data_IF_535456765663
#
_entry.id   IF_535456765663
#
_cell.length_a   1.000
_cell.length_b   1.000
_cell.length_c   1.000
_cell.angle_alpha   90.00
_cell.angle_beta   90.00
_cell.angle_gamma   90.00
#
_symmetry.space_group_name_H-M   'P 1'
#
loop_
_entity.id
_entity.type
_entity.pdbx_description
1 polymer ?
#
# COMPACT_ATOMS: atom_id res chain seq x y z
N UNK A 1 16.46 0.32 -14.52
CA UNK A 1 16.02 0.89 -13.26
C UNK A 1 16.66 2.34 -13.02
N UNK A 2 15.79 3.43 -12.01
CA UNK A 2 16.64 4.54 -11.61
C UNK A 2 16.53 5.00 -10.99
N UNK A 3 17.88 5.31 -10.16
CA UNK A 3 18.46 5.49 -9.29
C UNK A 3 17.94 7.30 -8.99
N UNK A 4 17.47 7.47 -7.87
CA UNK A 4 16.87 8.88 -7.12
C UNK A 4 17.93 9.84 -6.87
N UNK A 5 18.19 10.61 -6.90
CA UNK A 5 19.53 11.70 -6.30
C UNK A 5 18.59 11.95 -4.77
N UNK A 6 17.37 12.17 -4.38
CA UNK A 6 16.87 12.74 -3.34
C UNK A 6 16.13 11.34 -2.95
N UNK A 7 15.81 10.69 -1.76
CA UNK A 7 14.83 9.82 -1.03
C UNK A 7 14.31 10.23 0.20
N UNK A 8 12.61 10.33 0.11
CA UNK A 8 12.12 10.83 1.05
C UNK A 8 11.43 9.63 1.90
N UNK A 9 11.72 9.18 3.33
CA UNK A 9 11.11 8.12 3.84
C UNK A 9 10.58 8.42 5.13
N UNK A 10 9.45 8.22 5.20
CA UNK A 10 8.39 8.38 6.44
C UNK A 10 7.49 7.23 7.40
N UNK A 11 6.74 6.89 7.94
CA UNK A 11 5.53 6.38 8.20
C UNK A 11 6.38 5.18 9.08
N UNK A 12 6.36 3.81 8.12
CA UNK A 12 6.78 2.46 8.06
C UNK A 12 8.05 2.47 8.66
N UNK A 13 8.99 3.37 8.38
CA UNK A 13 10.44 3.55 8.57
C UNK A 13 10.69 3.04 10.19
N UNK A 14 9.56 3.50 10.90
CA UNK A 14 9.60 3.42 12.31
C UNK A 14 8.96 2.80 12.74
N UNK A 15 7.75 2.07 12.23
CA UNK A 15 7.12 0.85 12.79
C UNK A 15 5.78 1.96 13.73
N UNK A 16 5.54 2.89 13.57
CA UNK A 16 4.70 3.71 14.48
C UNK A 16 5.37 4.50 15.34
N UNK A 17 6.54 4.59 15.23
CA UNK A 17 7.13 5.82 16.13
C UNK A 17 7.02 6.98 14.88
N UNK A 18 7.38 8.07 15.45
CA UNK A 18 7.18 9.10 14.43
C UNK A 18 8.38 9.89 14.36
N UNK A 19 9.50 9.29 12.95
CA UNK A 19 10.26 9.77 12.52
C UNK A 19 10.06 9.72 10.97
N UNK A 20 10.96 10.70 10.02
CA UNK A 20 11.01 10.61 8.35
C UNK A 20 12.40 10.89 8.11
N UNK A 21 12.70 10.34 7.26
CA UNK A 21 14.44 10.52 7.02
C UNK A 21 14.69 10.94 5.28
N UNK A 22 15.59 11.56 5.28
CA UNK A 22 15.90 11.92 4.06
C UNK A 22 17.16 11.44 3.22
N UNK A 23 17.32 10.80 2.51
CA UNK A 23 18.60 9.83 1.95
C UNK A 23 19.03 10.41 0.58
N UNK A 24 20.54 11.39 -0.16
CA UNK A 24 20.66 11.93 -0.91
C UNK A 24 22.28 11.73 -0.83
N UNK A 25 23.09 12.56 -1.79
CA UNK A 25 24.47 12.03 -2.47
C UNK A 25 24.96 13.51 -1.28
N UNK A 26 26.32 12.88 -0.95
CA UNK A 26 26.82 14.25 -0.25
C UNK A 26 27.00 15.30 -0.83
N UNK A 27 27.26 15.79 -2.15
CA UNK A 27 26.99 17.12 -2.43
C UNK A 27 25.73 17.73 -2.52
N UNK A 28 24.75 16.80 -2.38
CA UNK A 28 23.02 17.86 -1.96
C UNK A 28 23.50 17.54 -1.17
N UNK A 29 23.62 16.91 -0.13
CA UNK A 29 23.66 17.48 1.45
C UNK A 29 24.23 18.43 1.74
N UNK A 30 25.51 18.83 0.95
CA UNK A 30 26.20 19.76 1.48
C UNK A 30 25.41 21.02 1.15
N UNK A 31 24.90 21.43 -0.34
CA UNK A 31 24.16 22.40 -0.60
C UNK A 31 23.03 23.00 0.79
N UNK A 32 22.41 22.31 1.36
CA UNK A 32 21.48 22.11 2.45
C UNK A 32 21.63 22.65 3.65
N UNK A 33 23.35 22.04 3.87
CA UNK A 33 24.02 22.75 5.20
C UNK A 33 24.24 24.44 5.28
N UNK A 34 24.70 24.99 3.97
CA UNK A 34 24.76 26.63 4.21
C UNK A 34 23.00 27.17 4.08
N UNK A 35 22.24 26.86 3.96
CA UNK A 35 20.60 27.21 4.29
C UNK A 35 20.17 27.54 5.62
N UNK A 36 21.15 26.86 6.73
CA UNK A 36 20.43 27.05 8.08
C UNK A 36 18.50 26.65 8.46
N UNK A 37 18.31 25.97 7.71
CA UNK A 37 16.82 26.04 7.76
C UNK A 37 16.12 24.79 8.49
N UNK A 38 17.29 23.69 8.73
CA UNK A 38 16.92 21.87 8.98
C UNK A 38 16.65 22.76 10.30
N UNK A 39 15.39 22.54 11.25
CA UNK A 39 15.23 22.97 12.63
C UNK A 39 14.18 21.97 12.34
N UNK A 40 14.30 20.62 13.43
CA UNK A 40 12.99 20.12 13.90
C UNK A 40 13.18 19.81 15.53
N UNK A 41 12.12 20.00 16.31
CA UNK A 41 12.19 19.86 17.48
C UNK A 41 12.48 18.43 17.87
N UNK A 42 12.14 17.15 17.34
CA UNK A 42 11.95 16.16 18.17
C UNK A 42 12.96 15.29 16.65
N UNK A 43 13.78 15.59 15.80
CA UNK A 43 15.08 15.84 14.65
C UNK A 43 15.92 14.66 15.63
N UNK A 44 16.16 13.43 15.16
CA UNK A 44 17.34 12.46 15.79
C UNK A 44 17.19 12.52 17.39
N UNK A 45 15.39 11.82 18.03
CA UNK A 45 15.30 11.76 19.03
C UNK A 45 15.69 10.49 18.86
N UNK A 46 16.07 9.83 19.88
CA UNK A 46 16.70 8.57 20.35
C UNK A 46 15.52 7.45 20.80
N UNK A 47 14.61 7.72 20.97
CA UNK A 47 13.17 6.73 21.28
C UNK A 47 13.20 6.15 19.60
N UNK A 48 13.06 7.16 18.74
CA UNK A 48 12.22 7.07 17.19
C UNK A 48 13.57 6.52 16.40
N UNK A 49 14.81 6.60 16.66
CA UNK A 49 15.83 6.34 15.81
C UNK A 49 16.21 4.97 16.27
N UNK A 50 15.63 4.54 17.92
CA UNK A 50 15.70 2.69 18.21
C UNK A 50 14.93 2.40 17.34
N UNK A 51 13.75 2.97 17.59
CA UNK A 51 12.66 1.72 16.64
C UNK A 51 12.89 1.62 15.40
N UNK A 52 13.64 2.66 13.95
CA UNK A 52 14.08 2.88 13.09
C UNK A 52 15.01 1.50 12.95
N UNK A 53 15.93 1.33 14.11
CA UNK A 53 17.36 0.62 13.95
C UNK A 53 16.37 -0.48 13.87
N UNK A 54 15.77 -0.84 14.61
CA UNK A 54 15.15 -2.21 15.19
C UNK A 54 13.82 -2.59 14.00
N UNK A 55 13.43 -1.85 13.50
CA UNK A 55 12.29 -1.80 11.78
C UNK A 55 13.40 -2.73 10.89
N UNK A 56 14.66 -1.76 10.80
CA UNK A 56 15.42 -2.04 9.67
C UNK A 56 16.32 -3.39 9.66
N UNK A 57 16.64 -3.60 10.94
CA UNK A 57 17.47 -4.87 10.74
C UNK A 57 16.60 -5.80 11.18
N UNK A 58 15.28 -5.89 11.42
CA UNK A 58 14.14 -7.40 11.29
C UNK A 58 14.01 -7.07 10.16
N UNK A 59 13.80 -6.06 9.04
CA UNK A 59 13.38 -6.15 7.97
C UNK A 59 14.81 -6.89 7.04
N UNK A 60 15.95 -6.90 7.65
CA UNK A 60 17.03 -6.93 6.84
C UNK A 60 17.10 -8.85 6.98
N UNK A 61 16.65 -9.35 8.49
CA UNK A 61 16.85 -10.16 8.68
C UNK A 61 15.76 -11.18 8.19
N UNK A 62 14.23 -10.71 7.75
CA UNK A 62 13.78 -11.52 7.04
C UNK A 62 13.23 -11.41 5.97
N UNK A 63 14.70 -10.59 5.30
CA UNK A 63 14.47 -10.67 3.90
C UNK A 63 13.17 -9.78 3.27
N UNK A 64 12.85 -8.91 3.92
CA UNK A 64 11.49 -8.38 3.92
C UNK A 64 11.00 -7.57 1.99
N UNK A 65 11.90 -7.12 1.53
CA UNK A 65 11.63 -6.82 0.07
C UNK A 65 11.42 -8.11 -0.92
N UNK A 66 11.80 -9.08 -0.44
CA UNK A 66 11.97 -10.10 -1.21
C UNK A 66 10.87 -11.10 -0.77
N UNK A 67 10.25 -11.17 0.44
CA UNK A 67 9.34 -12.07 0.72
C UNK A 67 7.99 -10.96 0.39
N UNK A 68 8.21 -9.48 0.57
CA UNK A 68 6.78 -9.32 0.08
C UNK A 68 6.50 -8.94 -1.99
N UNK A 69 7.82 -9.06 -2.20
CA UNK A 69 7.60 -9.26 -3.92
C UNK A 69 7.03 -10.74 -3.98
N UNK A 70 7.15 -11.98 -3.49
CA UNK A 70 6.89 -13.05 -3.59
C UNK A 70 5.55 -13.25 -2.77
N UNK A 71 4.83 -12.93 -1.77
CA UNK A 71 3.84 -12.57 -1.53
C UNK A 71 2.97 -11.84 -2.70
N UNK A 72 2.92 -10.53 -2.51
CA UNK A 72 3.02 -9.65 -3.27
C UNK A 72 1.90 -10.04 -4.68
N UNK A 73 3.18 -11.28 -5.31
CA UNK A 73 2.54 -11.71 -6.84
C UNK A 73 1.47 -12.58 -6.36
N UNK A 74 1.28 -12.93 -5.36
CA UNK A 74 -0.10 -14.43 -5.12
C UNK A 74 -1.16 -13.39 -4.58
N UNK A 75 -1.45 -11.88 -4.55
CA UNK A 75 -2.05 -11.14 -4.37
C UNK A 75 -2.73 -10.60 -5.65
N UNK A 76 -1.25 -10.39 -6.42
CA UNK A 76 -1.79 -9.43 -7.11
C UNK A 76 -2.14 -10.91 -8.45
N UNK A 77 -1.89 -11.68 -8.74
CA UNK A 77 -2.58 -12.90 -9.54
C UNK A 77 -4.00 -13.18 -9.19
N UNK A 78 -4.56 -13.11 -7.78
CA UNK A 78 -5.41 -13.22 -7.32
C UNK A 78 -6.56 -11.72 -7.65
N UNK A 79 -6.35 -10.95 -6.83
CA UNK A 79 -6.96 -9.60 -7.90
C UNK A 79 -7.27 -9.65 -9.25
N UNK A 80 -6.13 -9.93 -10.11
CA UNK A 80 -6.36 -10.46 -11.50
C UNK A 80 -7.33 -11.14 -11.85
N UNK A 81 -7.53 -12.45 -10.98
CA UNK A 81 -8.60 -13.33 -10.94
C UNK A 81 -9.69 -12.65 -10.84
N UNK A 82 -10.02 -12.22 -9.63
CA UNK A 82 -11.16 -11.29 -9.15
C UNK A 82 -11.47 -10.58 -10.37
N UNK A 83 -10.74 -9.50 -11.12
CA UNK A 83 -11.10 -8.71 -12.26
C UNK A 83 -11.39 -9.59 -13.39
N UNK A 84 -11.18 -10.79 -13.82
CA UNK A 84 -11.76 -11.63 -15.03
C UNK A 84 -13.70 -11.85 -14.77
N UNK A 85 -13.45 -12.30 -13.28
CA UNK A 85 -14.92 -12.45 -12.94
C UNK A 85 -15.98 -11.14 -12.57
N UNK A 86 -15.00 -10.23 -11.95
CA UNK A 86 -16.26 -8.49 -12.04
C UNK A 86 -15.66 -7.62 -12.70
N UNK A 87 -16.99 -7.16 -14.03
CA UNK A 87 -16.66 -6.45 -14.51
C UNK A 87 -16.17 -4.82 -13.91
N UNK A 88 -16.73 -4.40 -12.80
CA UNK A 88 -16.75 -3.62 -11.93
C UNK A 88 -15.15 -3.44 -11.38
N UNK A 89 -14.71 -4.58 -11.87
CA UNK A 89 -12.95 -4.02 -11.87
C UNK A 89 -12.33 -3.57 -12.94
N UNK A 90 -11.76 -2.34 -13.05
CA UNK A 90 -10.86 -1.60 -14.56
C UNK A 90 -9.89 -2.15 -14.35
N UNK A 91 -8.99 -1.88 -13.44
CA UNK A 91 -7.48 -1.97 -13.60
C UNK A 91 -7.24 -2.36 -11.98
N UNK A 92 -5.94 -3.65 -11.90
CA UNK A 92 -4.99 -3.50 -11.29
C UNK A 92 -3.89 -3.18 -11.24
N UNK A 93 -3.03 -2.58 -10.49
CA UNK A 93 -1.85 -2.19 -10.16
C UNK A 93 -1.16 -1.95 -9.21
N UNK A 94 0.18 -2.20 -8.79
CA UNK A 94 0.77 -2.21 -7.68
C UNK A 94 2.19 -3.00 -8.11
N UNK A 95 2.52 -3.00 -6.74
CA UNK A 95 3.95 -3.32 -6.23
C UNK A 95 3.91 -4.42 -5.29
N UNK A 96 4.63 -5.41 -5.18
CA UNK A 96 4.65 -6.65 -3.94
C UNK A 96 3.14 -5.97 -3.54
N UNK A 97 2.92 -6.25 -1.87
CA UNK A 97 2.33 -6.18 -1.03
C UNK A 97 1.27 -5.03 -1.12
N UNK A 98 1.57 -3.62 -2.07
CA UNK A 98 0.66 -2.49 -2.35
C UNK A 98 0.09 -2.25 -3.79
N UNK A 99 -1.04 -2.98 -3.54
CA UNK A 99 -1.79 -2.83 -4.63
C UNK A 99 -3.30 -2.22 -4.62
N UNK A 100 -3.56 -1.56 -5.74
CA UNK A 100 -4.87 -0.87 -5.97
C UNK A 100 -5.74 -1.68 -6.91
N UNK A 101 -6.82 -1.48 -6.52
CA UNK A 101 -8.07 -2.23 -7.22
C UNK A 101 -9.13 -0.69 -7.87
N UNK A 102 -8.97 -0.21 -9.24
CA UNK A 102 -9.34 0.78 -9.56
C UNK A 102 -11.15 0.06 -10.28
N UNK A 103 -11.90 0.95 -9.85
CA UNK A 103 -13.58 0.49 -9.84
C UNK A 103 -13.83 1.29 -10.67
N UNK A 104 -14.42 0.97 -12.13
CA UNK A 104 -15.17 1.69 -12.67
C UNK A 104 -16.77 1.28 -13.01
N UNK A 105 -17.34 2.12 -13.59
CA UNK A 105 -18.97 1.79 -13.82
C UNK A 105 -18.70 1.01 -15.12
N UNK A 106 -18.25 1.35 -16.14
CA UNK A 106 -18.05 0.54 -17.70
C UNK A 106 -16.73 0.52 -17.51
N UNK A 107 -15.69 -0.40 -18.30
CA UNK A 107 -14.60 -0.51 -18.97
C UNK A 107 -14.31 0.45 -20.03
N UNK A 108 -15.33 0.32 -20.98
CA UNK A 108 -14.94 1.26 -22.50
C UNK A 108 -14.75 3.10 -21.94
N UNK A 109 -15.14 3.50 -21.43
CA UNK A 109 -15.72 4.68 -20.72
C UNK A 109 -14.66 5.06 -20.13
N UNK A 110 -14.50 4.20 -18.77
CA UNK A 110 -13.30 3.94 -17.77
C UNK A 110 -14.00 4.84 -16.74
N UNK A 111 -15.59 5.20 -16.89
CA UNK A 111 -16.16 6.35 -15.62
C UNK A 111 -15.94 5.53 -14.59
N UNK A 112 -15.44 6.54 -13.57
CA UNK A 112 -15.49 5.87 -12.24
C UNK A 112 -16.18 5.51 -11.21
N UNK A 113 -16.57 4.70 -9.91
CA UNK A 113 -16.99 4.47 -9.52
C UNK A 113 -17.17 4.29 -7.96
N UNK A 114 -17.10 5.28 -7.66
CA UNK A 114 -16.65 5.64 -6.25
C UNK A 114 -17.83 5.47 -5.17
N UNK A 115 -19.21 4.87 -5.35
CA UNK A 115 -20.23 4.64 -4.93
C UNK A 115 -19.90 3.08 -4.76
N UNK A 116 -19.65 2.48 -5.72
CA UNK A 116 -19.03 1.06 -5.85
C UNK A 116 -18.13 0.49 -4.93
N UNK A 117 -16.77 1.47 -4.82
CA UNK A 117 -16.01 1.44 -3.96
C UNK A 117 -16.36 1.43 -2.15
N UNK A 118 -16.98 2.43 -2.00
CA UNK A 118 -17.45 2.35 -0.70
C UNK A 118 -18.44 1.27 -0.01
N UNK A 119 -19.47 0.48 -1.24
CA UNK A 119 -19.99 -0.55 -0.87
C UNK A 119 -18.92 -1.53 -0.89
N UNK A 120 -18.18 -2.37 -1.29
CA UNK A 120 -17.14 -3.68 -1.54
C UNK A 120 -16.07 -3.00 -0.02
N UNK A 121 -15.99 -1.71 0.10
CA UNK A 121 -15.22 -1.41 1.53
C UNK A 121 -16.46 -1.57 2.95
N UNK A 122 -17.71 -1.59 2.60
CA UNK A 122 -18.65 -1.97 3.85
C UNK A 122 -18.97 -3.49 3.66
N UNK A 123 -19.35 -3.68 2.73
CA UNK A 123 -19.36 -5.34 2.31
C UNK A 123 -17.89 -6.16 2.83
N UNK A 124 -16.25 -5.67 2.21
CA UNK A 124 -15.44 -6.37 3.16
C UNK A 124 -15.57 -6.10 4.43
N UNK A 125 -15.67 -5.21 5.33
CA UNK A 125 -16.01 -4.85 6.43
C UNK A 125 -16.65 -5.95 7.52
N UNK A 126 -18.00 -5.95 6.94
CA UNK A 126 -18.92 -7.20 7.04
C UNK A 126 -18.31 -8.38 6.92
N UNK A 127 -17.27 -8.70 6.58
CA UNK A 127 -16.98 -9.97 6.33
C UNK A 127 -15.55 -10.34 7.33
N UNK A 128 -15.04 -9.06 7.77
CA UNK A 128 -13.77 -9.16 8.69
C UNK A 128 -12.89 -8.51 7.98
N UNK A 129 -12.95 -8.23 6.69
CA UNK A 129 -12.01 -7.38 6.03
C UNK A 129 -11.73 -6.20 5.73
N UNK A 130 -10.84 -5.23 6.50
CA UNK A 130 -10.79 -4.15 6.19
C UNK A 130 -9.35 -4.09 5.19
N UNK A 131 -10.05 -2.72 4.30
CA UNK A 131 -9.18 -2.18 3.12
C UNK A 131 -9.44 -1.12 3.43
N UNK A 132 -8.52 -0.30 2.53
CA UNK A 132 -8.58 1.11 2.19
C UNK A 132 -9.28 1.64 1.22
N UNK A 133 -9.29 3.11 0.73
CA UNK A 133 -9.60 3.67 -0.36
C UNK A 133 -9.37 4.73 -0.50
N UNK A 134 -9.16 4.95 -2.03
CA UNK A 134 -8.18 6.56 -2.04
C UNK A 134 -8.17 6.49 -3.43
N UNK A 135 -7.20 7.24 -4.36
CA UNK A 135 -7.15 7.86 -5.66
C UNK A 135 -8.19 8.95 -6.37
N UNK A 136 -7.71 9.53 -7.23
CA UNK A 136 -8.07 10.94 -7.60
C UNK A 136 -9.72 11.48 -7.61
N UNK A 137 -10.52 10.09 -8.07
CA UNK A 137 -11.83 10.13 -8.11
C UNK A 137 -12.56 9.16 -7.30
N UNK A 138 -11.37 8.64 -5.93
CA UNK A 138 -12.37 7.90 -4.88
C UNK A 138 -13.00 6.54 -5.08
N UNK A 139 -12.65 6.05 -6.17
CA UNK A 139 -12.52 4.77 -6.86
C UNK A 139 -11.78 3.93 -6.84
N UNK A 140 -10.78 3.73 -6.01
CA UNK A 140 -9.33 2.53 -6.27
C UNK A 140 -9.76 2.31 -4.53
N UNK A 141 -9.90 0.75 -4.29
CA UNK A 141 -9.88 0.30 -3.08
C UNK A 141 -8.23 0.04 -2.82
N UNK A 142 -7.64 0.32 -1.97
CA UNK A 142 -6.17 0.18 -1.47
C UNK A 142 -5.97 -0.96 -0.42
N UNK A 143 -5.37 -2.16 -1.02
CA UNK A 143 -5.03 -3.23 -0.43
C UNK A 143 -3.77 -2.97 -0.31
N UNK A 144 -3.47 -3.05 1.09
CA UNK A 144 -1.86 -3.22 1.56
C UNK A 144 -1.49 -3.83 2.80
N UNK A 145 -1.69 -5.09 3.11
CA UNK A 145 -0.94 -5.77 4.19
C UNK A 145 -0.21 -5.66 4.97
N UNK A 146 0.15 -5.79 5.94
CA UNK A 146 1.76 -5.98 6.64
C UNK A 146 2.67 -6.59 5.55
N UNK A 147 3.37 -6.03 5.61
CA UNK A 147 4.74 -6.75 4.71
C UNK A 147 5.05 -7.97 5.43
N UNK A 148 4.62 -8.45 6.74
CA UNK A 148 5.30 -9.68 7.48
C UNK A 148 3.79 -10.79 7.06
N UNK A 149 2.85 -10.40 6.47
CA UNK A 149 1.75 -11.48 6.26
C UNK A 149 2.43 -12.36 4.97
N UNK A 150 1.44 -13.50 5.49
CA UNK A 150 1.75 -14.99 4.78
C UNK A 150 1.12 -15.24 3.58
N UNK A 151 1.12 -16.55 2.97
CA UNK A 151 0.21 -16.76 2.04
C UNK A 151 -1.32 -16.83 2.50
N UNK A 152 -1.24 -17.42 3.55
CA UNK A 152 -2.73 -17.85 4.11
C UNK A 152 -3.49 -16.29 4.43
N UNK A 153 -2.90 -15.49 4.59
CA UNK A 153 -3.31 -14.33 4.94
C UNK A 153 -4.03 -13.60 3.87
N UNK A 154 -3.68 -13.44 2.42
CA UNK A 154 -3.56 -13.52 1.53
C UNK A 154 -4.42 -14.31 0.71
N UNK A 155 -4.65 -15.57 0.64
CA UNK A 155 -6.08 -16.41 0.49
C UNK A 155 -7.13 -16.14 1.28
N UNK A 156 -7.38 -15.79 2.33
CA UNK A 156 -8.32 -15.42 2.91
C UNK A 156 -8.64 -13.75 2.85
N UNK A 157 -7.84 -12.59 2.56
CA UNK A 157 -8.04 -11.47 2.13
C UNK A 157 -8.68 -11.86 0.48
N UNK A 158 -8.26 -12.46 -0.63
CA UNK A 158 -8.88 -12.77 -1.99
C UNK A 158 -10.31 -13.47 -1.26
N UNK A 159 -11.02 -14.47 -0.58
CA UNK A 159 -11.80 -15.10 -0.13
C UNK A 159 -13.47 -14.12 0.01
N UNK A 160 -12.41 -13.04 1.14
CA UNK A 160 -13.19 -11.89 1.74
C UNK A 160 -13.57 -11.10 0.87
N UNK A 161 -12.54 -10.60 -0.35
CA UNK A 161 -12.76 -9.89 -1.36
C UNK A 161 -14.10 -10.35 -2.55
N UNK A 162 -13.52 -11.83 -2.91
CA UNK A 162 -14.89 -12.60 -3.72
C UNK A 162 -15.82 -12.04 -3.02
N UNK A 163 -16.54 -12.69 -2.04
CA UNK A 163 -17.84 -12.47 -1.32
C UNK A 163 -18.27 -10.76 -1.44
N UNK A 164 -17.21 -9.57 -1.51
CA UNK A 164 -17.81 -8.52 -1.14
C UNK A 164 -17.89 -8.11 -2.48
N UNK A 165 -17.31 -8.85 -3.60
CA UNK A 165 -17.39 -8.13 -4.99
C UNK A 165 -19.33 -8.65 -5.52
N UNK A 166 -18.97 -10.15 -4.97
CA UNK A 166 -20.31 -10.52 -5.50
C UNK A 166 -21.55 -9.89 -4.62
N UNK A 167 -21.57 -9.50 -3.57
CA UNK A 167 -22.25 -9.06 -2.90
C UNK A 167 -23.23 -7.43 -3.52
N UNK A 168 -22.22 -6.76 -4.17
CA UNK A 168 -21.95 -5.93 -4.80
C UNK A 168 -22.82 -5.95 -6.31
N UNK A 169 -22.21 -6.39 -7.05
CA UNK A 169 -22.66 -6.90 -8.01
C UNK A 169 -24.72 -7.46 -8.38
N UNK A 170 -24.88 -8.45 -6.94
CA UNK A 170 -26.63 -8.38 -6.85
C UNK A 170 -27.09 -7.52 -6.22
N UNK A 171 -26.18 -6.44 -5.99
CA UNK A 171 -26.77 -5.33 -5.37
C UNK A 171 -27.10 -4.14 -6.79
N UNK A 172 -26.95 -4.49 -7.60
CA UNK A 172 -27.09 -3.10 -8.77
C UNK A 172 -27.39 -3.96 -9.74
#
# INVERSE_FOLDING_TARGET
AVRPDIMTMAKGIANGMPLSAVATTPEIAQSAVGAGLTISTFGGNPVACAAAIGTLEEMLANYTPARSAAIGQLLEDGLHALAKKYPLIGEVRGRGLMQGVELVADRQSKAAAPQHANAVMEASRKTGLLIGKGGMYGNTLRIAPPLMAAQEHVEEALEKLDLAFAHVQESV
#
